data_IF_325309245156
#
_entry.id   IF_325309245156
#
_cell.length_a   1.000
_cell.length_b   1.000
_cell.length_c   1.000
_cell.angle_alpha   90.00
_cell.angle_beta   90.00
_cell.angle_gamma   90.00
#
_symmetry.space_group_name_H-M   'P 1'
#
loop_
_entity.id
_entity.type
_entity.pdbx_description
1 polymer ?
#
# COMPACT_ATOMS: atom_id res chain seq x y z
N UNK A 1 27.47 -17.80 -43.95
CA UNK A 1 26.04 -17.51 -43.86
C UNK A 1 25.56 -17.96 -42.36
N UNK A 2 26.27 -19.33 -42.29
CA UNK A 2 25.97 -20.06 -40.77
C UNK A 2 26.30 -19.14 -39.17
N UNK A 3 27.81 -18.92 -39.46
CA UNK A 3 28.00 -17.94 -38.90
C UNK A 3 27.32 -16.58 -38.28
N UNK A 4 26.68 -16.13 -39.37
CA UNK A 4 25.94 -14.85 -38.88
C UNK A 4 24.71 -15.44 -37.91
N UNK A 5 24.11 -16.53 -38.78
CA UNK A 5 22.52 -17.26 -38.18
C UNK A 5 22.96 -17.60 -36.73
N UNK A 6 24.12 -17.86 -36.50
CA UNK A 6 24.66 -18.12 -34.69
C UNK A 6 24.18 -16.90 -33.97
N UNK A 7 24.93 -15.81 -34.71
CA UNK A 7 24.61 -14.47 -33.84
C UNK A 7 23.94 -13.73 -33.47
N UNK A 8 23.10 -13.84 -34.70
CA UNK A 8 21.22 -13.53 -34.64
C UNK A 8 20.55 -14.24 -33.80
N UNK A 9 20.57 -15.66 -33.47
CA UNK A 9 19.76 -16.31 -32.66
C UNK A 9 20.60 -15.55 -31.55
N UNK A 10 21.73 -15.60 -31.16
CA UNK A 10 21.81 -15.65 -29.80
C UNK A 10 21.52 -13.76 -29.00
N UNK A 11 21.69 -13.48 -30.21
CA UNK A 11 21.32 -11.96 -29.67
C UNK A 11 19.53 -11.53 -29.07
N UNK A 12 19.07 -12.61 -29.80
CA UNK A 12 17.41 -13.15 -29.53
C UNK A 12 17.02 -12.80 -28.46
N UNK A 13 17.77 -13.85 -27.87
CA UNK A 13 17.46 -14.39 -26.53
C UNK A 13 18.17 -13.44 -25.43
N UNK A 14 18.66 -12.79 -25.52
CA UNK A 14 19.09 -11.68 -24.44
C UNK A 14 18.36 -10.13 -24.30
N UNK A 15 17.32 -9.94 -25.99
CA UNK A 15 16.56 -9.09 -25.24
C UNK A 15 15.29 -9.40 -24.77
N UNK A 16 14.82 -10.83 -24.86
CA UNK A 16 13.47 -11.32 -24.27
C UNK A 16 13.78 -11.80 -22.45
N UNK A 17 15.08 -11.18 -22.09
CA UNK A 17 14.95 -11.34 -20.79
C UNK A 17 15.23 -9.79 -19.59
N UNK A 18 15.52 -8.79 -20.76
CA UNK A 18 15.04 -7.70 -20.63
C UNK A 18 13.65 -6.81 -20.16
N UNK A 19 12.87 -7.20 -21.03
CA UNK A 19 11.27 -7.19 -20.55
C UNK A 19 10.37 -8.20 -19.32
N UNK A 20 11.21 -8.61 -18.65
CA UNK A 20 10.43 -8.67 -17.38
C UNK A 20 9.53 -7.35 -17.39
N UNK A 21 8.63 -7.84 -17.21
CA UNK A 21 7.58 -6.58 -17.02
C UNK A 21 7.58 -5.41 -16.09
N UNK A 22 8.11 -4.16 -16.67
CA UNK A 22 8.27 -3.23 -15.19
C UNK A 22 6.97 -3.19 -15.13
N UNK A 23 5.89 -3.89 -14.99
CA UNK A 23 4.52 -3.60 -15.29
C UNK A 23 4.46 -5.06 -13.63
N UNK A 24 5.01 -5.41 -13.46
CA UNK A 24 5.18 -6.55 -12.22
C UNK A 24 5.98 -5.77 -11.21
N UNK A 25 6.90 -5.02 -11.38
CA UNK A 25 7.65 -3.95 -10.28
C UNK A 25 6.79 -3.16 -9.73
N UNK A 26 5.65 -2.52 -11.17
CA UNK A 26 4.47 -1.57 -10.63
C UNK A 26 3.19 -1.71 -9.41
N UNK A 27 3.16 -3.03 -9.51
CA UNK A 27 1.83 -3.50 -8.60
C UNK A 27 2.77 -3.27 -6.80
N UNK A 28 1.78 -3.24 -6.37
CA UNK A 28 2.02 -3.40 -4.63
C UNK A 28 1.58 -5.13 -4.82
N UNK A 29 2.38 -5.30 -3.56
CA UNK A 29 2.01 -6.36 -2.64
C UNK A 29 1.96 -6.29 -1.31
N UNK A 30 1.19 -7.35 -0.33
CA UNK A 30 0.72 -6.79 0.35
C UNK A 30 1.76 -7.12 1.43
N UNK A 31 2.58 -7.40 1.52
CA UNK A 31 4.24 -6.96 2.46
C UNK A 31 4.23 -5.40 2.50
N UNK A 32 3.98 -5.05 1.28
CA UNK A 32 4.21 -3.05 0.87
C UNK A 32 3.43 -2.39 2.07
N UNK A 33 2.24 -3.54 2.36
CA UNK A 33 1.61 -2.27 3.41
C UNK A 33 1.75 -2.38 5.19
N UNK A 34 2.69 -3.00 5.13
CA UNK A 34 3.06 -3.66 6.56
C UNK A 34 4.33 -2.77 6.97
N UNK A 35 4.15 -1.95 8.25
CA UNK A 35 4.96 -1.21 8.23
C UNK A 35 4.48 -0.02 9.84
N UNK A 36 5.15 0.78 9.85
CA UNK A 36 4.83 2.04 10.19
C UNK A 36 4.71 3.32 9.38
N UNK A 37 3.85 4.08 9.54
CA UNK A 37 3.68 5.19 8.74
C UNK A 37 3.29 6.40 8.80
N UNK A 38 4.52 7.24 8.74
CA UNK A 38 4.47 8.79 9.31
C UNK A 38 3.28 9.20 8.69
N UNK A 39 2.28 9.35 8.75
CA UNK A 39 0.76 9.64 8.03
C UNK A 39 0.19 11.25 8.59
N UNK A 40 0.17 12.26 7.75
CA UNK A 40 -0.35 13.01 7.85
C UNK A 40 -2.29 13.65 7.07
N UNK A 41 -2.92 13.39 7.98
CA UNK A 41 -4.24 13.40 6.99
C UNK A 41 -5.07 15.05 7.67
N UNK A 42 -5.13 15.43 6.73
CA UNK A 42 -5.69 17.04 6.59
C UNK A 42 -5.17 17.89 7.81
N UNK A 43 -3.86 17.80 7.68
CA UNK A 43 -3.25 18.15 8.61
C UNK A 43 -2.99 17.89 10.29
N UNK A 44 -3.64 16.61 10.15
CA UNK A 44 -3.20 15.90 11.42
C UNK A 44 -2.25 15.05 11.48
N UNK A 45 -1.28 14.97 12.32
CA UNK A 45 0.17 14.13 12.32
C UNK A 45 -0.18 12.79 13.08
N UNK A 46 0.30 11.40 12.34
CA UNK A 46 0.68 10.81 13.76
C UNK A 46 0.99 9.49 12.76
N UNK A 47 1.13 8.35 13.68
CA UNK A 47 1.84 7.00 12.93
C UNK A 47 0.70 6.08 13.00
N UNK A 48 0.47 5.77 11.64
CA UNK A 48 -0.20 4.47 10.92
C UNK A 48 0.35 3.26 11.24
N UNK A 49 -0.21 2.35 11.27
CA UNK A 49 0.32 0.74 11.75
C UNK A 49 -0.18 -0.26 11.88
N UNK A 50 0.35 -0.78 9.88
CA UNK A 50 0.05 -1.68 10.13
C UNK A 50 0.71 -3.02 10.15
N UNK A 51 0.19 -4.37 10.83
CA UNK A 51 0.87 -5.75 11.19
C UNK A 51 -0.12 -6.62 11.00
N UNK A 52 0.88 -7.71 10.39
CA UNK A 52 0.52 -8.90 10.05
C UNK A 52 0.82 -9.77 11.15
N UNK A 53 -0.84 -9.86 11.64
CA UNK A 53 -1.23 -10.78 13.06
C UNK A 53 -0.48 -12.21 12.74
N UNK A 54 0.09 -13.03 11.55
CA UNK A 54 -0.07 -14.41 10.81
C UNK A 54 -1.20 -14.84 11.65
N UNK A 55 -2.22 -15.01 11.41
CA UNK A 55 -4.05 -15.50 11.99
C UNK A 55 -3.94 -15.62 10.78
N UNK A 56 -4.47 -17.27 10.87
CA UNK A 56 -5.13 -17.74 9.73
C UNK A 56 -6.65 -17.16 10.13
N UNK A 57 -7.28 -16.52 9.22
CA UNK A 57 -8.81 -15.88 9.77
C UNK A 57 -9.91 -16.49 8.52
N UNK A 58 -9.26 -17.58 7.74
CA UNK A 58 -10.55 -18.25 6.62
C UNK A 58 -10.91 -16.87 6.06
N UNK A 59 -10.41 -15.69 6.01
CA UNK A 59 -11.36 -14.70 5.23
C UNK A 59 -10.42 -14.33 3.53
N UNK A 60 -10.21 -13.10 3.45
CA UNK A 60 -9.75 -12.62 2.38
C UNK A 60 -8.04 -12.50 2.72
N UNK A 61 -7.00 -12.78 1.89
CA UNK A 61 -5.59 -12.74 2.01
C UNK A 61 -5.17 -11.72 2.23
N UNK A 62 -5.92 -10.51 3.25
CA UNK A 62 -5.57 -9.41 3.88
C UNK A 62 -6.20 -9.39 5.37
N UNK A 63 -6.81 -10.50 5.65
CA UNK A 63 -7.76 -10.48 6.68
C UNK A 63 -6.58 -10.71 8.41
N UNK A 64 -5.59 -11.47 8.05
CA UNK A 64 -4.46 -11.12 9.01
C UNK A 64 -4.03 -10.00 9.61
N UNK A 65 -3.88 -8.47 8.15
CA UNK A 65 -3.71 -7.66 8.47
C UNK A 65 -4.57 -6.54 10.11
N UNK A 66 -3.61 -6.15 10.63
CA UNK A 66 -4.44 -5.00 11.57
C UNK A 66 -3.90 -3.74 11.44
N UNK A 67 -5.16 -2.56 12.02
CA UNK A 67 -4.58 -1.56 11.75
C UNK A 67 -4.75 -0.73 13.15
N UNK A 68 -3.73 0.14 13.30
CA UNK A 68 -3.96 1.14 14.49
C UNK A 68 -2.94 2.43 14.06
N UNK A 69 -3.52 3.91 14.60
CA UNK A 69 -3.12 5.17 14.56
C UNK A 69 -2.97 5.59 15.65
N UNK A 70 -1.67 6.14 15.73
CA UNK A 70 -1.25 6.77 17.32
C UNK A 70 -1.55 8.64 16.39
N UNK A 71 -2.06 9.20 17.44
CA UNK A 71 -2.05 10.77 16.83
C UNK A 71 -0.76 11.34 17.02
N UNK A 72 -0.76 12.88 17.26
CA UNK A 72 0.50 13.48 18.00
C UNK A 72 0.75 13.39 19.06
N UNK A 73 -0.42 13.33 19.96
CA UNK A 73 -0.17 13.63 21.63
C UNK A 73 -0.09 12.12 22.06
N UNK A 74 -0.10 11.07 21.37
CA UNK A 74 0.37 9.47 21.53
C UNK A 74 -1.03 8.76 21.98
N UNK A 75 -2.31 9.16 21.81
CA UNK A 75 -3.21 8.65 21.73
C UNK A 75 -3.36 7.81 20.69
N UNK A 76 -4.13 6.33 21.49
CA UNK A 76 -4.15 5.25 20.62
C UNK A 76 -5.57 5.15 19.63
N UNK A 77 -5.53 5.01 18.60
CA UNK A 77 -7.20 4.21 17.83
C UNK A 77 -6.61 3.20 17.44
N UNK A 78 -8.12 2.34 17.05
CA UNK A 78 -7.90 0.96 16.19
C UNK A 78 -8.59 1.67 15.12
N UNK A 79 -8.12 0.28 14.36
CA UNK A 79 -8.43 0.66 12.50
C UNK A 79 -9.01 -0.62 12.02
N UNK A 80 -9.94 -0.82 10.56
CA UNK A 80 -10.06 -1.89 10.58
C UNK A 80 -9.75 -1.58 8.60
N UNK A 81 -9.49 -3.06 8.37
CA UNK A 81 -9.25 -2.44 6.66
C UNK A 81 -10.89 -3.13 6.11
N UNK A 82 -11.45 -2.03 5.46
CA UNK A 82 -12.48 -2.43 4.90
C UNK A 82 -12.52 -3.79 3.30
N UNK A 83 -11.42 -2.69 2.58
CA UNK A 83 -10.98 -3.65 1.32
C UNK A 83 -9.55 -3.44 1.03
N UNK A 84 -8.98 -4.01 0.34
CA UNK A 84 -7.75 -4.18 -0.82
C UNK A 84 -8.52 -4.55 -1.94
N UNK A 85 -7.96 -3.67 -2.98
CA UNK A 85 -8.01 -3.99 -4.48
C UNK A 85 -7.31 -5.13 -4.48
N UNK A 86 -7.75 -5.77 -6.16
CA UNK A 86 -6.84 -7.26 -6.26
C UNK A 86 -5.57 -7.06 -7.04
N UNK A 87 -4.94 -5.81 -7.34
CA UNK A 87 -4.02 -5.25 -7.57
C UNK A 87 -2.95 -4.78 -6.07
N UNK A 88 -3.21 -4.94 -4.92
CA UNK A 88 -2.90 -4.56 -3.62
C UNK A 88 -2.67 -2.91 -3.35
N UNK A 89 -2.61 -2.24 -4.55
CA UNK A 89 -2.63 -0.98 -4.82
C UNK A 89 -3.14 0.12 -3.93
N UNK A 90 -4.24 -0.11 -4.09
CA UNK A 90 -5.35 0.53 -3.04
C UNK A 90 -5.79 -0.29 -1.71
N UNK A 91 -6.15 0.40 -0.83
CA UNK A 91 -6.56 0.41 0.57
C UNK A 91 -7.87 1.24 0.92
N UNK A 92 -8.82 0.57 1.18
CA UNK A 92 -10.13 1.41 2.11
C UNK A 92 -9.85 0.72 3.45
N UNK A 93 -9.49 1.71 4.36
CA UNK A 93 -9.98 1.39 6.15
C UNK A 93 -10.20 2.67 6.67
N UNK A 94 -10.82 1.94 7.99
CA UNK A 94 -11.30 3.45 9.10
C UNK A 94 -10.38 3.66 9.82
N UNK A 95 -10.49 4.50 10.58
CA UNK A 95 -10.16 4.14 12.04
C UNK A 95 -10.86 5.25 12.68
N UNK A 96 -10.91 4.77 14.03
CA UNK A 96 -12.07 4.73 14.76
C UNK A 96 -11.55 5.65 16.06
N UNK A 97 -11.90 6.83 15.79
CA UNK A 97 -11.75 8.24 16.83
C UNK A 97 -12.36 7.92 17.89
N UNK A 98 -12.01 8.91 18.77
CA UNK A 98 -13.63 9.04 20.31
C UNK A 98 -14.90 9.54 19.52
N UNK A 99 -15.10 10.10 18.86
CA UNK A 99 -15.99 10.77 18.37
C UNK A 99 -16.63 10.59 16.83
N UNK A 100 -15.94 9.76 16.01
CA UNK A 100 -16.12 9.81 15.03
C UNK A 100 -15.18 8.47 14.61
N UNK A 101 -16.21 7.81 13.61
CA UNK A 101 -15.22 6.58 12.27
C UNK A 101 -14.74 7.17 11.13
N UNK A 102 -13.56 7.38 10.36
CA UNK A 102 -13.35 8.21 9.92
C UNK A 102 -12.94 7.00 8.81
N UNK A 103 -13.09 7.68 7.28
CA UNK A 103 -12.77 6.69 6.09
C UNK A 103 -11.42 7.29 5.52
N UNK A 104 -10.76 6.54 4.73
CA UNK A 104 -9.47 6.55 4.10
C UNK A 104 -9.53 5.54 2.89
N UNK A 105 -9.23 6.51 1.95
CA UNK A 105 -8.71 5.94 0.78
C UNK A 105 -7.34 5.76 0.41
N UNK A 106 -6.62 4.99 0.26
CA UNK A 106 -5.10 5.51 0.42
C UNK A 106 -4.43 4.10 -0.68
N UNK A 107 -3.62 5.26 -1.98
CA UNK A 107 -2.50 4.50 -2.68
C UNK A 107 -1.49 4.14 -2.25
N UNK A 108 -0.86 3.17 -2.09
CA UNK A 108 0.79 2.82 -2.04
C UNK A 108 1.41 3.80 -4.07
N UNK A 109 2.58 4.22 -3.68
CA UNK A 109 2.73 4.88 -4.93
C UNK A 109 3.88 3.54 -5.77
N UNK A 110 3.88 3.21 -7.20
CA UNK A 110 4.18 2.39 -7.67
C UNK A 110 5.18 2.13 -7.64
N UNK A 111 6.41 3.29 -7.96
CA UNK A 111 7.77 3.15 -8.35
C UNK A 111 8.37 4.06 -7.24
N UNK A 112 7.43 3.82 -5.92
CA UNK A 112 7.86 4.62 -4.62
C UNK A 112 7.48 3.68 -3.28
N UNK A 113 7.31 2.48 -3.26
CA UNK A 113 6.63 1.58 -2.42
C UNK A 113 6.61 2.31 -0.59
N UNK A 114 7.85 2.78 -0.12
CA UNK A 114 7.85 3.90 0.97
C UNK A 114 6.51 4.79 1.10
N UNK A 115 5.85 5.72 -0.12
CA UNK A 115 5.34 6.18 -0.10
C UNK A 115 4.03 5.78 -0.22
N UNK A 116 2.92 6.35 0.45
CA UNK A 116 1.35 6.34 0.01
C UNK A 116 0.88 7.53 0.04
N UNK A 117 -0.02 7.88 -0.73
CA UNK A 117 -1.14 9.22 -0.65
C UNK A 117 -2.88 8.68 -1.19
N UNK A 118 -3.39 9.70 -0.75
CA UNK A 118 -4.96 9.30 -0.73
C UNK A 118 -6.06 10.44 -0.44
N UNK A 119 -7.26 10.00 -0.27
CA UNK A 119 -8.30 10.70 0.80
C UNK A 119 -8.86 10.06 1.95
N UNK A 120 -9.02 11.43 2.63
CA UNK A 120 -10.15 10.99 3.49
C UNK A 120 -11.35 11.73 3.90
N UNK A 121 -12.34 11.03 4.22
CA UNK A 121 -13.62 11.79 4.35
C UNK A 121 -14.04 12.28 6.21
N UNK A 122 -14.37 13.62 6.04
CA UNK A 122 -14.66 14.03 7.46
C UNK A 122 -16.25 14.96 7.22
N UNK A 123 -17.13 14.99 8.05
CA UNK A 123 -17.24 16.56 7.93
C UNK A 123 -18.82 16.74 6.62
N UNK A 124 -18.98 15.97 6.05
CA UNK A 124 -19.17 16.00 4.64
C UNK A 124 -18.57 16.35 3.67
N UNK A 125 -17.18 16.47 3.85
CA UNK A 125 -16.06 16.81 3.21
C UNK A 125 -14.75 16.01 2.53
N UNK A 126 -14.49 15.67 1.34
CA UNK A 126 -12.94 15.07 1.10
C UNK A 126 -11.50 15.67 1.40
N UNK A 127 -11.07 15.50 2.20
CA UNK A 127 -9.42 16.24 2.22
C UNK A 127 -8.18 15.07 2.16
N UNK A 128 -7.22 15.74 1.88
CA UNK A 128 -5.71 14.62 1.90
C UNK A 128 -5.14 13.71 2.42
N UNK A 129 -4.86 13.06 1.90
CA UNK A 129 -3.47 12.29 3.06
C UNK A 129 -2.47 11.92 2.59
N UNK A 130 -1.91 11.79 3.29
CA UNK A 130 0.10 11.47 2.37
C UNK A 130 0.93 11.00 3.89
N UNK A 131 1.57 9.69 3.60
CA UNK A 131 2.28 8.89 4.98
C UNK A 131 3.20 8.55 3.98
N UNK A 132 4.93 8.33 4.72
CA UNK A 132 5.89 7.65 4.68
C UNK A 132 6.06 6.45 5.09
N UNK A 133 6.65 5.71 4.76
CA UNK A 133 7.05 4.67 5.84
C UNK A 133 8.43 4.67 6.43
N UNK A 134 8.35 4.48 7.76
CA UNK A 134 9.57 4.06 8.77
C UNK A 134 10.25 2.99 8.56
#
# INVERSE_FOLDING_TARGET
MEKLMKKAAMTLTILGLLLIPLASLADANLNEWVGRWSMNHDGHVGTLIISDSKMDCGGPAWCSLTLRYIDSEGASFSGNIDRIDDRWQHMVFFINFRDNRQKFDAYIFSWDKSKLAGTTYWGGRTFGLYAIKR
#
